data_IF_728221366610
#
_entry.id   IF_728221366610
#
_cell.length_a   1.000
_cell.length_b   1.000
_cell.length_c   1.000
_cell.angle_alpha   90.00
_cell.angle_beta   90.00
_cell.angle_gamma   90.00
#
_symmetry.space_group_name_H-M   'P 1'
#
loop_
_entity.id
_entity.type
_entity.pdbx_description
1 polymer ?
#
# COMPACT_ATOMS: atom_id res chain seq x y z
N UNK A 1 -36.05 2.97 -0.27
CA UNK A 1 -35.14 3.17 0.71
C UNK A 1 -33.56 2.19 0.14
N UNK A 2 -32.42 2.97 -0.40
CA UNK A 2 -31.44 2.14 -1.07
C UNK A 2 -31.10 2.37 0.14
N UNK A 3 -30.16 1.40 1.21
CA UNK A 3 -29.35 0.88 2.25
C UNK A 3 -28.17 1.25 1.78
N UNK A 4 -27.17 2.39 1.29
CA UNK A 4 -26.14 2.56 1.38
C UNK A 4 -25.25 1.66 2.73
N UNK A 5 -24.85 0.66 2.21
CA UNK A 5 -24.19 -0.50 3.33
C UNK A 5 -22.73 0.61 3.46
N UNK A 6 -22.54 1.14 4.12
CA UNK A 6 -21.27 1.82 4.54
C UNK A 6 -20.52 0.42 5.32
N UNK A 7 -20.32 -0.16 4.74
CA UNK A 7 -18.75 -1.17 4.65
C UNK A 7 -17.49 -0.87 4.96
N UNK A 8 -17.06 -0.72 6.10
CA UNK A 8 -15.72 -0.42 6.99
C UNK A 8 -15.27 -1.72 5.91
N UNK A 9 -14.71 -1.26 4.57
CA UNK A 9 -14.32 -1.93 3.63
C UNK A 9 -12.37 -2.41 3.93
N UNK A 10 -12.34 -3.13 4.55
CA UNK A 10 -11.10 -3.81 5.05
C UNK A 10 -10.71 -4.36 3.54
N UNK A 11 -10.11 -4.21 3.06
CA UNK A 11 -9.21 -5.05 1.69
C UNK A 11 -9.34 -5.90 1.79
N UNK A 12 -9.89 -6.70 0.65
CA UNK A 12 -9.98 -8.88 0.63
C UNK A 12 -9.08 -8.91 0.05
N UNK A 13 -8.28 -8.14 -0.49
CA UNK A 13 -7.07 -8.87 -1.18
C UNK A 13 -5.39 -7.76 -0.77
N UNK A 14 -4.69 -8.10 -1.44
CA UNK A 14 -3.04 -7.18 -1.37
C UNK A 14 -3.61 -6.27 -2.79
N UNK A 15 -3.25 -5.37 -2.66
CA UNK A 15 -3.34 -4.07 -3.70
C UNK A 15 -2.17 -3.12 -3.54
N UNK A 16 -1.41 -2.78 -4.52
CA UNK A 16 -0.55 -1.80 -4.50
C UNK A 16 -0.92 -0.59 -5.80
N UNK A 17 -1.32 0.09 -5.14
CA UNK A 17 -1.67 1.54 -5.83
C UNK A 17 -0.74 2.35 -6.48
N UNK A 18 -0.72 2.94 -7.76
CA UNK A 18 0.21 3.63 -8.26
C UNK A 18 0.63 4.79 -7.34
N UNK A 19 2.15 4.62 -7.43
CA UNK A 19 2.98 5.76 -6.97
C UNK A 19 2.70 7.45 -7.37
N UNK A 20 1.94 8.12 -6.45
CA UNK A 20 1.45 9.36 -6.89
C UNK A 20 2.42 10.47 -6.04
N UNK A 21 2.64 11.42 -6.67
CA UNK A 21 2.74 12.36 -7.59
C UNK A 21 4.47 11.55 -7.97
N UNK A 22 4.29 10.61 -9.32
CA UNK A 22 5.69 10.84 -10.28
C UNK A 22 5.54 10.93 -11.55
N UNK A 23 6.18 12.10 -12.48
CA UNK A 23 7.21 12.50 -11.99
C UNK A 23 7.43 14.38 -11.63
N UNK A 24 8.30 14.82 -10.94
CA UNK A 24 8.50 16.35 -10.55
C UNK A 24 8.34 16.35 -9.39
N UNK A 25 8.09 15.57 -8.03
CA UNK A 25 8.19 15.69 -6.44
C UNK A 25 9.08 14.85 -5.68
N UNK A 26 10.16 15.49 -5.16
CA UNK A 26 11.33 14.75 -4.49
C UNK A 26 10.83 13.55 -3.46
N UNK A 27 9.26 13.62 -3.10
CA UNK A 27 8.62 12.41 -2.69
C UNK A 27 7.35 11.97 -3.53
N UNK A 28 7.21 10.70 -3.09
CA UNK A 28 5.78 10.14 -3.77
C UNK A 28 5.25 9.48 -2.60
N UNK A 29 4.16 9.17 -2.82
CA UNK A 29 3.20 8.15 -1.84
C UNK A 29 3.16 7.24 -2.40
N UNK A 30 3.46 6.03 -1.53
CA UNK A 30 3.37 4.78 -2.10
C UNK A 30 1.92 4.10 -1.32
N UNK A 31 0.87 3.94 -1.85
CA UNK A 31 -0.22 3.39 -0.78
C UNK A 31 -0.51 1.90 -0.98
N UNK A 32 -0.88 1.26 -0.18
CA UNK A 32 -1.18 -0.33 -0.33
C UNK A 32 -2.04 -0.95 0.80
N UNK A 33 -2.58 -2.03 0.11
CA UNK A 33 -4.09 -2.19 1.11
C UNK A 33 -3.60 -3.91 1.23
N UNK A 34 -3.63 -4.28 2.86
CA UNK A 34 -3.50 -5.65 2.95
C UNK A 34 -5.05 -6.36 3.41
N UNK A 35 -5.21 -7.82 3.38
CA UNK A 35 -5.88 -8.05 4.06
C UNK A 35 -6.63 -8.09 6.02
N UNK A 36 -5.25 -9.20 6.18
CA UNK A 36 -5.03 -9.04 7.62
C UNK A 36 -3.91 -8.85 8.01
N UNK A 37 -3.43 -9.06 8.95
CA UNK A 37 -2.39 -8.74 10.11
C UNK A 37 -1.23 -9.72 8.72
N UNK A 38 -0.21 -9.07 8.45
CA UNK A 38 0.93 -9.45 8.20
C UNK A 38 2.01 -8.84 8.01
N UNK A 39 3.47 -10.18 7.90
CA UNK A 39 4.33 -9.27 7.72
C UNK A 39 5.16 -8.44 6.07
N UNK A 40 4.78 -7.33 6.31
CA UNK A 40 5.40 -6.76 4.75
C UNK A 40 5.99 -5.74 4.46
N UNK A 41 6.98 -6.33 3.41
CA UNK A 41 8.18 -5.71 2.98
C UNK A 41 7.97 -4.94 1.71
N UNK A 42 8.57 -3.74 1.74
CA UNK A 42 8.27 -2.91 0.68
C UNK A 42 9.96 -2.53 0.30
N UNK A 43 10.37 -3.32 -0.84
CA UNK A 43 11.88 -2.89 -1.27
C UNK A 43 11.84 -2.05 -2.53
N UNK A 44 12.08 -1.29 -3.16
CA UNK A 44 12.53 -0.30 -4.13
C UNK A 44 13.92 -0.89 -4.85
N UNK A 45 13.16 -1.35 -6.31
CA UNK A 45 14.04 -2.15 -7.14
C UNK A 45 14.75 -0.89 -8.15
N UNK A 46 15.99 -1.20 -8.36
CA UNK A 46 16.02 -0.51 -10.19
C UNK A 46 15.88 -0.95 -11.29
N UNK A 47 16.34 -0.39 -12.29
CA UNK A 47 15.52 -1.21 -13.52
C UNK A 47 16.90 -2.38 -14.01
N UNK A 48 17.60 -2.91 -13.44
CA UNK A 48 18.67 -3.32 -13.41
C UNK A 48 18.13 -4.57 -12.37
N UNK A 49 17.23 -4.71 -11.48
CA UNK A 49 17.22 -5.46 -10.50
C UNK A 49 17.81 -5.41 -9.41
N UNK A 50 18.67 -4.63 -9.09
CA UNK A 50 19.55 -4.44 -8.03
C UNK A 50 18.56 -3.47 -6.79
N UNK A 51 18.77 -4.08 -5.43
CA UNK A 51 17.98 -3.63 -4.33
C UNK A 51 18.44 -1.97 -3.89
N UNK A 52 17.48 -0.74 -4.14
CA UNK A 52 17.85 0.32 -3.80
C UNK A 52 17.38 0.52 -3.03
N UNK A 53 16.71 0.11 -1.73
CA UNK A 53 16.50 0.46 -0.52
C UNK A 53 15.17 -0.46 -0.30
N UNK A 54 14.96 -0.79 1.33
CA UNK A 54 13.63 -1.15 1.56
C UNK A 54 13.43 -0.14 2.91
N UNK A 55 12.07 0.32 2.36
CA UNK A 55 11.12 1.15 2.81
C UNK A 55 10.38 0.76 4.08
N UNK A 56 9.80 -0.48 3.82
CA UNK A 56 9.14 -1.21 5.09
C UNK A 56 9.52 -2.39 5.22
N UNK A 57 10.07 -3.16 6.51
CA UNK A 57 9.64 -4.55 7.13
C UNK A 57 9.22 -4.65 8.11
N UNK A 58 7.89 -4.95 8.16
CA UNK A 58 7.21 -4.57 9.87
C UNK A 58 5.74 -5.69 9.37
N UNK A 59 5.26 -5.73 10.55
CA UNK A 59 4.35 -6.19 10.91
C UNK A 59 3.13 -5.29 10.87
N UNK A 60 2.36 -5.09 9.46
CA UNK A 60 1.01 -4.27 9.52
C UNK A 60 -0.06 -4.68 9.68
N UNK A 61 -1.24 -3.99 10.26
CA UNK A 61 -2.62 -4.55 10.22
C UNK A 61 -3.04 -3.55 8.94
N UNK A 62 -4.24 -4.37 8.49
CA UNK A 62 -5.39 -3.20 7.94
C UNK A 62 -5.51 -2.09 8.07
N UNK A 63 -5.45 -1.17 7.55
CA UNK A 63 -5.95 0.11 7.73
C UNK A 63 -7.44 0.06 7.16
N UNK A 64 -7.78 0.79 8.70
CA UNK A 64 -9.50 0.91 8.64
C UNK A 64 -9.67 2.39 7.93
N UNK A 65 -10.15 2.19 6.49
CA UNK A 65 -10.44 3.41 5.85
C UNK A 65 -11.60 3.77 6.87
N UNK A 66 -11.42 5.20 7.16
CA UNK A 66 -12.54 6.02 7.80
C UNK A 66 -12.79 7.10 7.15
#
# INVERSE_FOLDING_TARGET
MSVETVGTSVPVEFNLSQNYPNPFNPSTVIRFAIPAENLVTLNIYSITGELVATLLNEVKQPVNMK
#
